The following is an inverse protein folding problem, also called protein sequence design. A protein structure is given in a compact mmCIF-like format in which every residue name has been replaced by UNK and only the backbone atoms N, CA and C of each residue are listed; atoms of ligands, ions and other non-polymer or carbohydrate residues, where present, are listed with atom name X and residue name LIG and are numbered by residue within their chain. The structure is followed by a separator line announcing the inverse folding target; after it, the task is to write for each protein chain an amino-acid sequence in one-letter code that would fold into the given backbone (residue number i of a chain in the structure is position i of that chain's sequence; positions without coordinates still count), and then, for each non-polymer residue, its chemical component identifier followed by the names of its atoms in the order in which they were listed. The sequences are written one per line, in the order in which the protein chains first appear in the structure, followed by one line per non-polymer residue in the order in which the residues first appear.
data_IF_868735379269
#
_entry.id   IF_868735379269
#
_cell.length_a   1.000
_cell.length_b   1.000
_cell.length_c   1.000
_cell.angle_alpha   90.00
_cell.angle_beta   90.00
_cell.angle_gamma   90.00
#
_symmetry.space_group_name_H-M   'P 1'
#
loop_
_entity.id
_entity.type
_entity.pdbx_description
1 polymer ?
#
# COMPACT_ATOMS: atom_id res chain seq x y z
N UNK A 1 -8.36 -18.43 -9.86
CA UNK A 1 -9.58 -18.47 -9.49
C UNK A 1 -9.65 -17.96 -7.87
N UNK A 2 -9.85 -16.21 -7.54
CA UNK A 2 -10.02 -15.79 -6.20
C UNK A 2 -11.26 -16.35 -5.21
N UNK A 3 -10.50 -17.07 -4.22
CA UNK A 3 -11.81 -17.89 -3.26
C UNK A 3 -11.66 -17.04 -2.04
N UNK A 4 -12.53 -16.26 -1.46
CA UNK A 4 -13.15 -15.62 -0.26
C UNK A 4 -13.30 -16.22 0.84
N UNK A 5 -12.99 -16.91 1.90
CA UNK A 5 -13.03 -17.15 3.25
C UNK A 5 -14.01 -16.07 4.26
N UNK A 6 -14.55 -16.68 5.20
CA UNK A 6 -14.43 -15.74 6.95
C UNK A 6 -14.50 -16.63 7.77
N UNK A 7 -13.71 -16.15 8.62
CA UNK A 7 -13.33 -17.01 9.66
C UNK A 7 -13.85 -16.11 10.88
N UNK A 8 -14.09 -16.73 12.02
CA UNK A 8 -14.52 -15.96 13.32
C UNK A 8 -13.18 -15.30 14.25
N UNK A 9 -11.90 -15.61 13.53
CA UNK A 9 -10.89 -14.82 14.27
C UNK A 9 -9.45 -14.88 13.36
N UNK A 10 -7.96 -14.24 13.47
CA UNK A 10 -7.14 -13.82 12.77
C UNK A 10 -6.60 -15.54 12.99
N UNK A 11 -6.25 -16.07 14.19
CA UNK A 11 -6.10 -17.21 14.82
C UNK A 11 -6.62 -18.53 13.82
N UNK A 12 -7.93 -18.33 13.71
CA UNK A 12 -8.83 -19.63 12.75
C UNK A 12 -8.52 -19.45 11.33
N UNK A 13 -7.94 -18.17 10.78
CA UNK A 13 -7.87 -18.21 9.70
C UNK A 13 -6.59 -18.60 9.25
N UNK A 14 -5.50 -18.42 10.18
CA UNK A 14 -4.26 -18.94 10.24
C UNK A 14 -4.00 -20.36 9.86
N UNK A 15 -4.51 -20.55 11.31
CA UNK A 15 -4.86 -22.37 10.74
C UNK A 15 -5.32 -22.80 9.45
N UNK A 16 -6.77 -22.44 9.41
CA UNK A 16 -6.83 -22.82 8.02
C UNK A 16 -5.91 -22.63 6.73
N UNK A 17 -5.10 -21.67 6.75
CA UNK A 17 -4.00 -21.51 5.60
C UNK A 17 -3.02 -22.57 5.83
N UNK A 18 -2.45 -22.47 7.34
CA UNK A 18 -0.99 -23.42 7.49
C UNK A 18 -1.83 -25.11 7.33
N UNK A 19 -2.99 -25.60 7.98
CA UNK A 19 -3.49 -26.69 7.34
C UNK A 19 -3.77 -27.16 5.70
N UNK A 20 -4.08 -26.20 5.05
CA UNK A 20 -4.02 -26.04 3.60
C UNK A 20 -2.38 -26.60 2.95
N UNK A 21 -1.70 -25.68 3.27
CA UNK A 21 -0.36 -25.90 3.28
C UNK A 21 0.43 -27.22 3.04
N UNK A 22 -0.30 -27.79 4.70
CA UNK A 22 0.21 -28.74 5.05
C UNK A 22 0.13 -30.12 4.03
N UNK A 23 -1.39 -30.16 3.42
CA UNK A 23 -1.44 -30.97 2.37
C UNK A 23 -0.62 -31.09 1.00
N UNK A 24 -0.14 -29.93 0.83
CA UNK A 24 0.57 -29.90 -0.76
C UNK A 24 1.74 -31.01 -0.41
N UNK A 25 2.17 -31.17 -1.66
CA UNK A 25 3.37 -31.93 -1.88
C UNK A 25 4.49 -31.28 -2.18
N UNK A 26 5.83 -30.98 -1.15
CA UNK A 26 6.60 -30.17 -1.70
C UNK A 26 7.44 -30.49 -2.60
N UNK A 27 7.31 -29.14 -3.12
CA UNK A 27 8.08 -28.70 -4.37
C UNK A 27 8.55 -27.26 -4.62
N UNK A 28 9.73 -27.28 -5.22
CA UNK A 28 10.80 -25.99 -4.81
C UNK A 28 10.42 -25.15 -5.92
N UNK A 29 9.76 -25.17 -7.21
CA UNK A 29 9.17 -25.26 -8.35
C UNK A 29 7.87 -24.28 -7.86
N UNK A 30 7.05 -24.77 -7.04
CA UNK A 30 6.10 -24.35 -6.26
C UNK A 30 5.93 -23.18 -5.47
N UNK A 31 5.88 -21.93 -5.14
CA UNK A 31 6.08 -21.58 -3.69
C UNK A 31 4.48 -21.01 -3.31
N UNK A 32 4.38 -21.19 -1.85
CA UNK A 32 3.26 -20.64 -1.33
C UNK A 32 3.51 -19.65 -0.61
N UNK A 33 3.02 -18.23 -0.65
CA UNK A 33 3.49 -16.87 -0.48
C UNK A 33 2.08 -17.05 0.76
N UNK A 34 2.22 -16.25 1.64
CA UNK A 34 1.25 -15.78 2.66
C UNK A 34 1.59 -14.62 3.11
N UNK A 35 0.37 -13.50 2.54
CA UNK A 35 0.24 -12.58 2.74
C UNK A 35 -0.30 -11.97 4.10
N UNK A 36 0.29 -11.27 4.94
CA UNK A 36 -0.17 -11.07 6.36
C UNK A 36 -0.31 -9.32 6.62
N UNK A 37 -1.23 -8.78 7.38
CA UNK A 37 -0.63 -7.34 8.01
C UNK A 37 0.58 -7.73 8.82
N UNK A 38 1.37 -6.59 8.62
CA UNK A 38 2.92 -6.25 9.54
C UNK A 38 2.66 -6.98 10.66
N UNK A 39 1.97 -6.82 11.44
CA UNK A 39 1.47 -7.20 13.27
C UNK A 39 1.70 -8.61 13.47
N UNK A 40 0.45 -9.13 12.10
CA UNK A 40 0.65 -10.65 11.80
C UNK A 40 2.28 -11.39 11.68
N UNK A 41 2.98 -11.25 10.86
CA UNK A 41 4.39 -11.86 10.17
C UNK A 41 4.72 -12.64 11.44
N UNK A 42 5.31 -12.07 12.77
CA UNK A 42 5.93 -13.44 13.58
C UNK A 42 5.18 -14.31 13.70
N UNK A 43 3.48 -14.23 14.01
CA UNK A 43 2.98 -15.18 14.29
C UNK A 43 2.59 -16.35 12.85
N UNK A 44 2.62 -15.58 11.51
CA UNK A 44 2.00 -16.78 10.73
C UNK A 44 3.75 -17.50 10.49
N UNK A 45 4.43 -17.01 10.70
CA UNK A 45 5.93 -17.68 10.29
C UNK A 45 5.97 -18.79 11.91
N UNK A 46 5.51 -18.24 12.82
CA UNK A 46 5.63 -19.52 13.75
C UNK A 46 4.56 -20.07 13.95
N UNK A 47 3.36 -20.04 13.56
CA UNK A 47 2.32 -21.11 13.12
C UNK A 47 3.10 -21.98 11.73
N UNK A 48 3.10 -21.32 10.35
CA UNK A 48 3.42 -22.40 9.90
C UNK A 48 4.70 -23.44 10.14
N UNK A 49 5.88 -22.73 10.74
CA UNK A 49 7.14 -23.55 11.27
C UNK A 49 6.71 -24.34 12.25
N UNK A 50 5.41 -24.49 13.38
CA UNK A 50 5.31 -25.31 14.13
C UNK A 50 4.35 -26.21 13.23
N UNK A 51 3.86 -26.21 12.31
CA UNK A 51 2.68 -27.00 11.84
C UNK A 51 3.85 -27.84 10.47
N UNK A 52 4.60 -27.41 10.04
CA UNK A 52 5.46 -27.67 9.11
C UNK A 52 6.80 -28.38 9.48
N UNK A 53 7.26 -28.18 10.26
CA UNK A 53 8.77 -28.42 11.47
C UNK A 53 9.63 -27.74 9.92
N UNK A 54 8.84 -26.86 9.43
CA UNK A 54 9.76 -25.86 8.50
C UNK A 54 9.65 -25.68 7.00
N UNK A 55 9.77 -24.50 6.02
CA UNK A 55 9.43 -24.99 5.03
C UNK A 55 10.46 -24.10 3.86
N UNK A 56 10.99 -25.02 2.75
CA UNK A 56 11.62 -23.83 1.79
C UNK A 56 11.07 -23.23 0.88
N UNK A 57 9.86 -23.89 0.14
CA UNK A 57 8.69 -23.73 -0.66
C UNK A 57 7.83 -22.85 0.00
N UNK A 58 7.75 -22.70 1.09
CA UNK A 58 6.24 -21.51 1.86
C UNK A 58 6.92 -20.58 2.56
N UNK A 59 6.92 -19.37 2.82
CA UNK A 59 7.11 -18.28 3.13
C UNK A 59 6.31 -17.01 3.37
N UNK A 60 6.00 -16.35 4.72
CA UNK A 60 4.99 -15.15 5.28
C UNK A 60 5.93 -13.78 4.57
N UNK A 61 4.88 -12.71 4.40
CA UNK A 61 5.62 -11.91 3.79
C UNK A 61 4.29 -10.69 3.72
N UNK A 62 4.56 -9.56 3.71
CA UNK A 62 3.46 -8.47 3.88
C UNK A 62 3.46 -7.55 2.27
N UNK A 63 2.60 -6.92 1.87
CA UNK A 63 2.40 -6.30 0.75
C UNK A 63 3.50 -5.04 0.69
N UNK A 64 4.72 -4.80 1.94
CA UNK A 64 5.61 -3.83 1.64
C UNK A 64 6.42 -4.55 1.58
N UNK A 65 7.07 -5.77 1.92
CA UNK A 65 8.04 -6.58 1.37
C UNK A 65 8.12 -7.10 0.51
N UNK A 66 6.57 -7.21 -0.35
CA UNK A 66 6.69 -7.56 -2.09
C UNK A 66 6.57 -6.68 -2.69
N UNK A 67 6.60 -5.28 -2.54
CA UNK A 67 7.17 -4.02 -3.11
C UNK A 67 8.48 -4.48 -3.66
N UNK A 68 9.11 -4.51 -4.50
CA UNK A 68 10.36 -4.65 -4.88
C UNK A 68 10.68 -2.81 -5.23
N UNK A 69 11.73 -2.30 -3.77
CA UNK A 69 12.08 -0.85 -4.52
C UNK A 69 12.86 -0.67 -5.86
N UNK A 70 12.35 -0.44 -6.38
CA UNK A 70 12.83 -0.37 -7.86
C UNK A 70 13.86 0.98 -7.74
N UNK A 71 14.26 1.50 -8.79
CA UNK A 71 15.34 2.89 -8.39
C UNK A 71 15.28 3.96 -8.15
N UNK A 72 13.59 4.04 -7.60
CA UNK A 72 13.13 5.17 -6.80
C UNK A 72 13.85 5.18 -5.57
N UNK A 73 13.56 6.57 -5.71
CA UNK A 73 14.14 7.07 -4.38
C UNK A 73 13.05 6.82 -3.37
N UNK A 74 13.27 6.24 -1.67
CA UNK A 74 12.04 6.26 -1.02
C UNK A 74 12.01 7.76 -0.67
N UNK A 75 10.76 8.18 -0.25
CA UNK A 75 10.41 9.45 -0.11
C UNK A 75 9.90 9.34 1.45
N UNK A 76 10.83 9.09 2.60
CA UNK A 76 10.42 9.69 4.04
C UNK A 76 9.06 10.42 4.36
N UNK A 77 7.97 10.21 5.23
CA UNK A 77 7.08 11.33 5.20
C UNK A 77 7.55 12.61 5.90
N UNK A 78 8.43 12.67 7.00
CA UNK A 78 8.86 14.49 6.59
C UNK A 78 9.47 14.85 5.51
N UNK A 79 9.99 14.19 4.22
CA UNK A 79 10.35 14.99 3.15
C UNK A 79 9.17 15.05 2.23
N UNK A 80 8.49 13.97 2.32
CA UNK A 80 6.80 14.30 1.73
C UNK A 80 6.46 15.73 2.17
N UNK A 81 6.39 15.90 3.45
CA UNK A 81 5.44 17.12 4.27
C UNK A 81 6.84 18.07 3.64
N UNK A 82 7.94 17.91 3.58
CA UNK A 82 8.77 19.46 2.90
C UNK A 82 8.37 19.52 1.49
N UNK A 83 8.23 18.97 0.89
CA UNK A 83 7.58 18.90 -0.51
C UNK A 83 6.34 19.32 -0.64
N UNK A 84 5.13 18.52 0.26
CA UNK A 84 3.85 19.65 0.20
C UNK A 84 3.91 21.06 0.14
N UNK A 85 4.61 21.40 1.47
CA UNK A 85 5.21 22.78 2.05
C UNK A 85 6.15 23.70 0.71
N UNK A 86 6.33 23.07 -0.15
CA UNK A 86 7.08 23.72 -1.17
C UNK A 86 6.50 23.75 -2.28
N UNK A 87 5.73 22.91 -2.45
CA UNK A 87 4.38 23.14 -3.36
C UNK A 87 3.43 24.00 -2.86
N UNK A 88 3.00 24.06 -1.59
CA UNK A 88 2.26 25.10 -1.15
C UNK A 88 2.63 26.38 -1.39
N UNK A 89 3.94 26.92 -1.32
CA UNK A 89 4.57 28.00 -1.41
C UNK A 89 4.45 28.08 -2.75
N UNK A 90 5.05 27.45 -3.54
CA UNK A 90 4.81 27.88 -5.05
C UNK A 90 3.62 27.84 -6.31
N UNK A 91 2.77 27.28 -5.25
CA UNK A 91 1.22 27.48 -5.92
C UNK A 91 -0.03 28.39 -5.27
N UNK A 92 0.63 29.14 -3.96
CA UNK A 92 -0.35 29.83 -3.52
C UNK A 92 -1.24 30.84 -4.12
N UNK A 93 -0.91 31.65 -4.86
CA UNK A 93 -1.49 32.43 -5.58
C UNK A 93 -2.35 31.66 -6.11
N UNK A 94 -2.56 30.23 -6.80
CA UNK A 94 -3.77 29.90 -7.37
C UNK A 94 -4.53 28.68 -6.05
N UNK A 95 -4.25 28.75 -4.99
CA UNK A 95 -5.45 28.52 -4.14
C UNK A 95 -6.45 29.47 -3.96
N UNK A 96 -7.74 28.90 -3.87
CA UNK A 96 -8.59 29.55 -3.80
C UNK A 96 -9.54 29.51 -1.83
N UNK A 97 -9.25 28.09 -1.10
CA UNK A 97 -10.11 28.22 -0.22
C UNK A 97 -9.15 28.20 0.80
N UNK A 98 -7.43 27.73 0.67
CA UNK A 98 -6.27 27.67 1.64
C UNK A 98 -5.28 28.75 1.22
N UNK A 99 -5.59 29.87 0.46
CA UNK A 99 -5.04 30.95 0.20
C UNK A 99 -4.40 31.56 1.33
N UNK A 100 -5.01 31.67 2.41
CA UNK A 100 -4.77 32.15 3.80
C UNK A 100 -3.97 31.34 4.88
N UNK A 101 -4.57 29.76 4.54
CA UNK A 101 -4.06 28.90 5.82
C UNK A 101 -2.81 28.29 5.25
N UNK A 102 -2.21 28.14 3.99
CA UNK A 102 -0.89 27.23 3.32
C UNK A 102 0.47 27.28 4.34
N UNK A 103 0.40 28.82 5.15
CA UNK A 103 1.44 29.07 5.85
C UNK A 103 1.24 28.05 7.26
N UNK A 104 0.24 27.99 7.90
CA UNK A 104 -0.22 27.33 9.17
C UNK A 104 0.27 26.60 9.81
N UNK A 105 0.82 26.39 10.78
CA UNK A 105 1.74 25.47 11.37
C UNK A 105 1.02 23.80 11.09
N UNK A 106 1.83 22.69 10.38
CA UNK A 106 0.54 21.37 10.69
C UNK A 106 -0.01 21.56 9.04
N UNK A 107 -0.02 22.56 8.62
CA UNK A 107 -1.25 22.22 7.08
C UNK A 107 -0.38 21.76 6.29
N UNK A 108 0.69 21.70 5.96
CA UNK A 108 1.20 20.80 5.15
C UNK A 108 1.47 19.19 5.53
N UNK A 109 1.41 18.68 6.94
CA UNK A 109 1.01 17.88 7.12
C UNK A 109 -0.06 17.16 6.59
N UNK A 110 -1.55 17.56 7.14
CA UNK A 110 -2.48 17.40 6.97
C UNK A 110 -2.56 17.16 5.48
N UNK A 111 -2.55 18.24 4.57
CA UNK A 111 -2.98 18.07 3.45
C UNK A 111 -2.01 16.78 2.78
N UNK A 112 -0.69 16.47 3.32
CA UNK A 112 0.28 15.17 2.82
C UNK A 112 -0.88 14.08 3.09
N UNK A 113 -1.42 13.74 4.75
CA UNK A 113 -2.25 13.05 4.73
C UNK A 113 -3.55 12.92 3.98
N UNK A 114 -4.21 13.73 4.20
CA UNK A 114 -5.35 13.60 2.35
C UNK A 114 -5.07 13.21 1.68
N UNK A 115 -3.85 13.86 1.02
CA UNK A 115 -3.36 12.95 -0.26
C UNK A 115 -2.80 11.52 -0.10
N UNK A 116 -2.82 11.28 0.81
CA UNK A 116 -1.68 10.26 1.28
C UNK A 116 -3.61 9.28 1.11
N UNK A 117 -4.46 9.64 1.78
CA UNK A 117 -5.88 9.02 1.94
C UNK A 117 -6.72 8.82 0.58
N UNK A 118 -6.41 9.73 -0.49
CA UNK A 118 -6.87 9.73 -1.70
C UNK A 118 -6.61 8.94 -2.30
N UNK A 119 -5.12 8.73 -2.41
CA UNK A 119 -4.06 7.71 -3.05
C UNK A 119 -4.62 6.35 -2.53
N UNK A 120 -4.00 5.96 -1.66
CA UNK A 120 -4.75 4.39 -0.86
C UNK A 120 -6.29 4.68 -1.35
N UNK A 121 -7.24 4.69 -1.28
CA UNK A 121 -8.68 5.13 -2.51
C UNK A 121 -8.53 4.72 -3.53
N UNK A 122 -7.42 4.80 -4.11
CA UNK A 122 -6.96 4.89 -6.09
C UNK A 122 -7.75 6.17 -6.39
N UNK A 123 -8.16 6.72 -5.77
CA UNK A 123 -8.58 8.36 -6.46
C UNK A 123 -6.76 9.28 -6.76
N UNK A 124 -7.38 9.81 -8.01
CA UNK A 124 -6.76 10.72 -8.46
C UNK A 124 -7.24 12.07 -8.90
N UNK A 125 -6.41 13.09 -8.83
CA UNK A 125 -6.67 14.62 -8.59
C UNK A 125 -7.70 14.58 -9.46
N UNK A 126 -7.98 14.27 -10.66
CA UNK A 126 -9.15 14.91 -11.89
C UNK A 126 -10.46 13.95 -11.24
N UNK A 127 -10.10 12.74 -10.00
CA UNK A 127 -11.52 12.84 -9.53
C UNK A 127 -12.04 13.34 -8.50
N UNK A 128 -11.12 14.07 -8.12
CA UNK A 128 -11.59 15.03 -6.75
C UNK A 128 -12.84 16.26 -6.86
N UNK A 129 -13.81 15.89 -7.35
CA UNK A 129 -14.70 16.67 -7.94
C UNK A 129 -15.96 17.13 -7.07
N UNK A 130 -15.57 18.45 -6.23
CA UNK A 130 -17.00 18.37 -5.07
C UNK A 130 -17.22 20.13 -5.42
N UNK A 131 -18.34 20.39 -4.61
CA UNK A 131 -19.06 21.60 -4.93
C UNK A 131 -18.90 21.95 -3.16
N UNK A 132 -17.62 22.43 -2.49
CA UNK A 132 -17.46 22.27 -1.32
C UNK A 132 -16.75 23.77 -1.21
N UNK A 133 -16.61 24.94 -1.94
CA UNK A 133 -16.25 25.89 -2.20
C UNK A 133 -14.52 26.67 -2.20
N UNK A 134 -14.28 25.57 -3.44
CA UNK A 134 -12.86 25.59 -4.01
C UNK A 134 -11.76 24.73 -2.63
N UNK A 135 -12.30 23.91 -1.87
CA UNK A 135 -11.31 23.02 -0.89
C UNK A 135 -10.93 21.77 -1.96
N UNK A 136 -11.46 21.42 -2.46
CA UNK A 136 -11.37 19.80 -3.35
C UNK A 136 -10.48 20.43 -4.61
N UNK A 137 -10.57 21.39 -5.20
CA UNK A 137 -9.82 22.37 -6.21
C UNK A 137 -8.60 22.58 -5.73
N UNK A 138 -8.28 23.31 -4.09
CA UNK A 138 -7.11 23.35 -3.66
C UNK A 138 -6.22 22.12 -3.39
N UNK A 139 -6.94 20.76 -2.89
CA UNK A 139 -6.52 19.53 -2.97
C UNK A 139 -5.94 18.69 -4.07
N UNK A 140 -6.75 18.82 -4.73
CA UNK A 140 -6.54 18.05 -6.47
C UNK A 140 -5.11 18.94 -7.13
N UNK A 141 -5.49 20.17 -6.97
CA UNK A 141 -4.22 21.24 -7.28
C UNK A 141 -3.17 20.37 -6.69
N UNK A 142 -2.62 20.57 -5.16
CA UNK A 142 -1.39 20.37 -4.29
C UNK A 142 -1.33 18.63 -4.63
N UNK A 143 -2.32 17.61 -4.93
CA UNK A 143 -1.79 16.81 -4.95
C UNK A 143 -1.61 16.25 -6.49
N UNK A 144 -2.00 17.17 -7.89
CA UNK A 144 -1.28 16.66 -8.95
C UNK A 144 -0.06 17.65 -8.76
N UNK A 145 0.48 18.39 -8.43
CA UNK A 145 1.83 18.99 -8.67
C UNK A 145 2.83 17.61 -7.33
N UNK A 146 1.98 17.22 -6.32
CA UNK A 146 2.93 16.16 -5.63
C UNK A 146 3.15 15.40 -6.45
N UNK A 147 2.04 14.66 -7.44
CA UNK A 147 2.35 13.09 -8.33
C UNK A 147 3.56 14.13 -9.25
N UNK A 148 3.31 14.98 -9.72
CA UNK A 148 4.40 15.43 -10.61
C UNK A 148 5.94 15.72 -10.51
N UNK A 149 6.18 16.09 -9.30
CA UNK A 149 6.93 16.24 -8.42
C UNK A 149 7.70 15.08 -7.87
N UNK A 150 7.00 13.70 -7.62
CA UNK A 150 7.64 12.43 -7.75
C UNK A 150 7.34 11.69 -8.58
N UNK A 151 7.24 11.74 -9.78
CA UNK A 151 6.69 10.96 -10.78
C UNK A 151 8.50 10.57 -11.22
N UNK A 152 8.45 9.04 -11.06
CA UNK A 152 9.76 8.51 -11.70
C UNK A 152 10.82 8.55 -10.56
N UNK A 153 10.89 9.55 -9.56
CA UNK A 153 12.31 10.00 -8.84
C UNK A 153 12.31 9.22 -7.48
N UNK A 154 10.81 9.57 -7.14
CA UNK A 154 10.56 9.51 -5.39
C UNK A 154 9.26 8.20 -5.34
N UNK A 155 9.35 7.68 -4.17
CA UNK A 155 8.27 6.89 -4.24
C UNK A 155 8.19 6.65 -2.42
N UNK A 156 6.08 7.26 -2.22
CA UNK A 156 6.28 7.59 -0.59
C UNK A 156 5.87 6.12 -0.24
N UNK A 157 4.83 6.20 0.82
CA UNK A 157 4.44 5.20 1.49
C UNK A 157 3.32 4.43 0.70
N UNK A 158 2.28 5.40 0.05
CA UNK A 158 1.30 5.29 -0.98
C UNK A 158 1.83 4.45 -1.72
N UNK A 159 2.91 5.37 -2.70
CA UNK A 159 3.40 5.22 -3.92
C UNK A 159 3.62 3.53 -3.63
N UNK A 160 4.16 2.82 -2.55
CA UNK A 160 4.57 1.45 -2.55
C UNK A 160 3.52 0.86 -2.87
N UNK A 161 2.28 0.65 -2.67
CA UNK A 161 0.94 -0.21 -3.53
C UNK A 161 0.95 -0.17 -4.53
N UNK A 162 0.59 1.22 -5.43
CA UNK A 162 0.78 1.25 -6.93
C UNK A 162 2.31 0.78 -7.26
N UNK A 163 3.39 0.86 -6.63
CA UNK A 163 4.63 0.18 -7.26
C UNK A 163 5.13 -1.19 -7.02
N UNK A 164 3.60 -2.06 -5.94
CA UNK A 164 3.48 -3.43 -6.01
C UNK A 164 2.54 -3.84 -7.12
N UNK A 165 1.90 -3.54 -7.25
CA UNK A 165 0.79 -3.50 -8.90
C UNK A 165 1.46 -4.06 -9.76
N UNK A 166 2.20 -2.41 -10.09
CA UNK A 166 3.82 -2.68 -11.66
C UNK A 166 4.30 -3.54 -11.47
N UNK A 167 5.24 -3.96 -9.80
CA UNK A 167 5.68 -5.17 -9.77
C UNK A 167 6.06 -6.52 -10.44
N UNK A 168 3.95 -6.58 -9.96
CA UNK A 168 3.31 -8.02 -10.26
C UNK A 168 3.22 -8.11 -11.98
N UNK A 169 2.75 -7.08 -12.22
CA UNK A 169 2.50 -7.08 -13.52
C UNK A 169 3.83 -7.37 -14.40
N UNK A 170 4.66 -6.96 -13.99
CA UNK A 170 6.06 -6.75 -14.44
C UNK A 170 7.07 -7.77 -14.51
N UNK A 171 7.10 -8.84 -13.38
CA UNK A 171 8.04 -10.27 -12.54
C UNK A 171 7.28 -10.85 -12.31
N UNK A 172 7.77 -12.01 -12.96
CA UNK A 172 7.05 -13.52 -12.50
C UNK A 172 7.27 -13.85 -10.90
N UNK A 173 6.94 -13.08 -10.00
CA UNK A 173 7.25 -13.20 -8.53
C UNK A 173 6.26 -14.31 -8.02
N UNK A 174 5.07 -13.89 -8.60
CA UNK A 174 3.72 -14.85 -7.97
C UNK A 174 3.73 -15.87 -9.61
N UNK A 175 3.89 -16.13 -10.52
CA UNK A 175 4.48 -17.01 -11.36
C UNK A 175 4.75 -18.54 -10.64
N UNK A 176 3.65 -19.41 -10.64
CA UNK A 176 3.58 -20.77 -10.56
C UNK A 176 3.67 -20.29 -8.79
N UNK A 177 3.13 -20.05 -8.15
CA UNK A 177 2.90 -19.71 -6.87
C UNK A 177 1.19 -19.79 -6.39
N UNK A 178 0.77 -20.35 -4.97
CA UNK A 178 -0.39 -20.38 -4.46
C UNK A 178 0.11 -19.04 -3.20
N UNK A 179 -0.78 -18.37 -3.18
CA UNK A 179 -0.86 -16.59 -2.69
C UNK A 179 -2.06 -17.03 -1.89
N UNK A 180 -1.56 -16.94 -0.63
CA UNK A 180 -2.75 -16.47 0.47
C UNK A 180 -2.98 -15.20 1.06
N UNK A 181 -4.01 -14.89 1.21
CA UNK A 181 -4.41 -13.24 1.56
C UNK A 181 -4.77 -13.57 2.90
N UNK A 182 -3.81 -13.23 3.95
CA UNK A 182 -5.12 -13.67 5.73
C UNK A 182 -4.96 -12.79 6.63
N UNK A 183 -5.75 -12.68 7.53
CA UNK A 183 -5.81 -11.82 8.71
C UNK A 183 -6.05 -10.12 8.69
N UNK A 184 -6.70 -9.89 7.12
CA UNK A 184 -7.35 -9.03 6.84
C UNK A 184 -8.85 -8.87 7.18
N UNK A 185 -9.09 -7.36 7.96
CA UNK A 185 -10.51 -7.58 8.50
C UNK A 185 -11.09 -6.39 7.26
N UNK A 186 -10.60 -5.73 6.71
CA UNK A 186 -10.65 -5.17 5.44
C UNK A 186 -9.69 -4.48 4.39
N UNK A 187 -9.89 -4.23 2.77
CA UNK A 187 -8.86 -3.86 1.86
C UNK A 187 -9.51 -2.22 1.45
N UNK A 188 -7.97 -1.88 1.21
CA UNK A 188 -8.44 -0.72 0.38
C UNK A 188 -8.89 -0.81 -0.90
N UNK A 189 -8.96 0.29 -1.78
CA UNK A 189 -8.96 -0.05 -3.44
C UNK A 189 -7.96 -0.76 -3.97
N UNK A 190 -6.57 -0.03 -3.34
CA UNK A 190 -5.28 -0.42 -4.24
C UNK A 190 -4.82 -2.02 -3.95
N UNK A 191 -5.01 -2.65 -2.59
CA UNK A 191 -5.16 -3.53 -1.98
C UNK A 191 -5.79 -4.49 -2.55
N UNK A 192 -7.09 -4.20 -3.39
CA UNK A 192 -7.94 -5.12 -4.06
C UNK A 192 -7.70 -5.25 -5.54
N UNK A 193 -6.88 -4.41 -5.89
CA UNK A 193 -6.34 -4.23 -7.31
C UNK A 193 -5.51 -4.91 -7.69
N UNK A 194 -4.34 -5.32 -6.42
CA UNK A 194 -3.26 -5.88 -6.35
C UNK A 194 -3.71 -7.23 -6.17
#
# INVERSE_FOLDING_TARGET
MKKNFLFPSFSAALSAVTDDISRRRIDLKRRHIVIVPDRCTLTAERALCARLGGAFDAYVTTWSRLTRTGDAGYLPRKGSVMLVRKILADCHDKLKCYSRSWQAKGFASRMYDVIGQLSVCGLRPEDIVTDDGGKSEDIALVYSEYLKATAGELTDASGRMVMLARTLEDTDLVRNAVVYVACFDSYTALMERV
#
